data_IF_324569713997
#
_entry.id   IF_324569713997
#
_cell.length_a   1.000
_cell.length_b   1.000
_cell.length_c   1.000
_cell.angle_alpha   90.00
_cell.angle_beta   90.00
_cell.angle_gamma   90.00
#
_symmetry.space_group_name_H-M   'P 1'
#
loop_
_entity.id
_entity.type
_entity.pdbx_description
1 polymer ?
#
# COMPACT_ATOMS: atom_id res chain seq x y z
N UNK A 1 -14.16 19.11 -5.65
CA UNK A 1 -14.83 19.00 -6.82
C UNK A 1 -15.31 19.80 -7.34
N UNK A 2 -16.89 20.12 -6.28
CA UNK A 2 -18.03 20.17 -6.75
C UNK A 2 -18.05 22.18 -6.77
N UNK A 3 -17.40 22.98 -6.44
CA UNK A 3 -17.17 24.51 -6.51
C UNK A 3 -16.65 24.74 -7.80
N UNK A 4 -15.75 23.76 -8.42
CA UNK A 4 -14.97 23.98 -9.49
C UNK A 4 -16.07 23.89 -10.93
N UNK A 5 -16.61 22.93 -10.89
CA UNK A 5 -17.28 22.37 -11.50
C UNK A 5 -18.89 23.62 -11.37
N UNK A 6 -19.15 23.79 -10.21
CA UNK A 6 -20.36 25.13 -10.51
C UNK A 6 -19.71 26.27 -10.81
N UNK A 7 -18.46 26.55 -10.78
CA UNK A 7 -18.10 28.09 -11.09
C UNK A 7 -17.91 27.91 -12.34
N UNK A 8 -18.14 26.70 -13.56
CA UNK A 8 -17.43 26.68 -15.06
C UNK A 8 -18.95 26.64 -15.49
N UNK A 9 -19.87 25.55 -14.82
CA UNK A 9 -21.40 26.20 -15.44
C UNK A 9 -21.74 26.86 -14.92
N UNK A 10 -21.89 28.41 -13.73
CA UNK A 10 -22.08 29.53 -13.83
C UNK A 10 -21.55 30.50 -14.98
N UNK A 11 -20.22 30.21 -15.20
CA UNK A 11 -19.53 30.81 -16.36
C UNK A 11 -19.99 30.56 -17.73
N UNK A 12 -20.37 29.21 -18.34
CA UNK A 12 -20.91 28.92 -19.37
C UNK A 12 -22.13 29.34 -19.55
N UNK A 13 -23.16 29.40 -18.29
CA UNK A 13 -24.70 30.04 -18.28
C UNK A 13 -24.28 31.40 -19.00
N UNK A 14 -23.38 32.10 -18.01
CA UNK A 14 -23.06 33.56 -18.03
C UNK A 14 -22.79 33.92 -19.55
N UNK A 15 -21.77 32.85 -20.42
CA UNK A 15 -21.01 33.52 -21.62
C UNK A 15 -22.50 33.36 -22.55
N UNK A 16 -23.48 32.43 -22.21
CA UNK A 16 -24.55 32.13 -22.58
C UNK A 16 -25.25 32.87 -22.81
N UNK A 17 -25.78 33.58 -22.10
CA UNK A 17 -26.45 34.69 -21.94
C UNK A 17 -26.15 36.04 -22.63
N UNK A 18 -24.67 36.17 -22.44
CA UNK A 18 -24.30 37.23 -23.06
C UNK A 18 -24.66 36.96 -24.42
N UNK A 19 -24.24 36.02 -25.11
CA UNK A 19 -24.27 35.72 -26.22
C UNK A 19 -25.59 35.62 -27.02
N UNK A 20 -26.71 35.47 -26.60
CA UNK A 20 -27.75 35.40 -26.88
C UNK A 20 -28.79 36.57 -26.35
N UNK A 21 -28.00 37.83 -25.55
CA UNK A 21 -28.48 39.53 -25.12
C UNK A 21 -28.36 39.56 -26.69
N UNK A 22 -26.56 39.56 -27.32
CA UNK A 22 -26.49 39.99 -27.95
C UNK A 22 -26.30 39.51 -29.31
N UNK A 23 -27.30 38.73 -29.74
CA UNK A 23 -27.48 37.50 -30.91
C UNK A 23 -27.42 38.60 -32.25
N UNK A 24 -28.06 39.73 -32.32
CA UNK A 24 -28.20 40.47 -33.32
C UNK A 24 -26.63 40.96 -33.80
N UNK A 25 -25.56 40.78 -33.28
CA UNK A 25 -24.54 41.22 -33.34
C UNK A 25 -24.01 39.93 -34.09
N UNK A 26 -24.34 38.58 -33.61
CA UNK A 26 -23.81 37.15 -33.92
C UNK A 26 -23.90 37.20 -35.47
N UNK A 27 -25.64 37.69 -36.22
CA UNK A 27 -26.09 37.63 -37.66
C UNK A 27 -25.58 38.63 -38.33
N UNK A 28 -25.07 39.30 -37.85
CA UNK A 28 -24.91 40.69 -38.36
C UNK A 28 -23.46 40.42 -39.88
N UNK A 29 -24.24 40.59 -41.15
CA UNK A 29 -23.43 39.89 -42.13
C UNK A 29 -22.11 40.88 -42.35
N UNK A 30 -20.94 39.40 -42.42
CA UNK A 30 -19.65 40.25 -42.47
C UNK A 30 -18.56 39.84 -43.86
N UNK A 31 -18.02 40.54 -44.91
CA UNK A 31 -17.38 39.96 -45.62
C UNK A 31 -15.72 39.10 -45.40
N UNK A 32 -15.35 37.98 -44.93
CA UNK A 32 -14.58 36.89 -44.44
C UNK A 32 -13.82 36.64 -45.66
N UNK A 33 -12.58 37.24 -45.31
CA UNK A 33 -11.19 36.99 -46.46
C UNK A 33 -10.62 35.41 -45.30
N UNK A 34 -10.94 34.32 -46.54
CA UNK A 34 -9.99 32.97 -45.96
C UNK A 34 -9.19 32.62 -46.43
N UNK A 35 -8.57 33.79 -46.94
CA UNK A 35 -6.96 33.58 -47.89
C UNK A 35 -6.70 33.09 -49.24
N UNK A 36 -7.82 32.09 -49.12
CA UNK A 36 -8.26 31.53 -50.49
C UNK A 36 -9.23 32.06 -51.75
N UNK A 37 -10.17 32.93 -51.28
CA UNK A 37 -11.61 33.93 -51.22
C UNK A 37 -11.92 34.34 -50.50
N UNK A 38 -13.35 35.43 -50.79
CA UNK A 38 -14.30 36.05 -49.93
C UNK A 38 -15.34 35.33 -49.72
N UNK A 39 -15.80 34.97 -48.35
CA UNK A 39 -16.92 34.50 -48.06
C UNK A 39 -18.03 35.74 -47.44
N UNK A 40 -19.30 35.92 -47.68
CA UNK A 40 -19.67 37.07 -46.99
C UNK A 40 -20.47 35.84 -45.69
N UNK A 41 -20.41 35.91 -44.57
CA UNK A 41 -21.24 34.98 -43.08
C UNK A 41 -20.97 35.96 -42.44
N UNK A 42 -22.08 35.47 -41.22
CA UNK A 42 -21.69 36.45 -40.38
C UNK A 42 -20.48 35.77 -39.23
N UNK A 43 -19.90 36.65 -38.77
CA UNK A 43 -18.38 36.73 -38.35
C UNK A 43 -18.47 35.76 -37.03
N UNK A 44 -19.66 36.31 -35.95
CA UNK A 44 -20.02 36.19 -34.53
C UNK A 44 -20.40 34.73 -35.20
N UNK A 45 -21.18 34.24 -35.76
CA UNK A 45 -21.76 32.63 -35.43
C UNK A 45 -20.66 31.72 -35.85
N UNK A 46 -19.75 32.30 -36.91
CA UNK A 46 -18.78 31.43 -37.30
C UNK A 46 -17.38 31.01 -36.18
N UNK A 47 -17.29 32.79 -35.24
CA UNK A 47 -16.79 32.19 -34.37
C UNK A 47 -17.24 31.53 -33.13
N UNK A 48 -18.56 31.71 -33.05
CA UNK A 48 -19.25 31.02 -31.59
C UNK A 48 -19.44 29.27 -31.75
N UNK A 49 -19.44 28.83 -33.35
CA UNK A 49 -19.50 27.79 -33.83
C UNK A 49 -17.84 27.15 -33.65
N UNK A 50 -16.95 27.83 -33.94
CA UNK A 50 -15.22 27.14 -33.81
C UNK A 50 -15.23 27.29 -32.17
N UNK A 51 -15.23 27.96 -31.49
CA UNK A 51 -14.98 27.91 -30.00
C UNK A 51 -16.08 26.93 -29.13
N UNK A 52 -16.95 26.54 -30.22
CA UNK A 52 -18.37 25.37 -29.32
C UNK A 52 -17.49 24.28 -29.71
N UNK A 53 -16.59 23.73 -30.76
CA UNK A 53 -16.53 22.97 -31.33
C UNK A 53 -14.96 22.71 -30.71
N UNK A 54 -14.39 23.69 -30.58
CA UNK A 54 -13.01 23.15 -29.52
C UNK A 54 -13.60 23.10 -28.63
N UNK A 55 -14.40 23.74 -27.61
CA UNK A 55 -14.80 22.93 -26.00
C UNK A 55 -14.96 21.87 -26.08
N UNK A 56 -15.84 21.34 -27.33
CA UNK A 56 -16.58 19.98 -27.13
C UNK A 56 -14.82 19.31 -27.32
N UNK A 57 -14.62 19.13 -28.52
CA UNK A 57 -13.50 18.44 -28.15
C UNK A 57 -12.63 18.47 -27.37
N UNK A 58 -12.23 19.41 -26.78
CA UNK A 58 -11.54 19.32 -25.64
C UNK A 58 -11.86 18.76 -24.59
N UNK A 59 -13.24 19.00 -24.31
CA UNK A 59 -14.00 18.50 -22.97
C UNK A 59 -14.14 16.84 -23.58
N UNK A 60 -14.35 16.35 -24.47
CA UNK A 60 -13.83 15.23 -24.98
C UNK A 60 -12.73 14.49 -24.79
N UNK A 61 -11.49 15.01 -24.94
CA UNK A 61 -10.42 14.89 -24.61
C UNK A 61 -9.63 14.41 -23.11
N UNK A 62 -10.57 15.59 -22.64
CA UNK A 62 -10.46 15.36 -20.99
C UNK A 62 -11.29 15.04 -20.46
N UNK A 63 -12.06 14.29 -20.61
CA UNK A 63 -13.23 13.38 -20.37
C UNK A 63 -12.04 11.95 -20.78
N UNK A 64 -11.74 11.38 -21.71
CA UNK A 64 -10.87 10.33 -22.17
C UNK A 64 -9.19 10.40 -21.00
N UNK A 65 -8.94 11.73 -21.29
CA UNK A 65 -7.37 12.09 -20.30
C UNK A 65 -7.84 11.92 -18.80
N UNK A 66 -9.12 11.92 -17.84
CA UNK A 66 -9.70 11.46 -16.85
C UNK A 66 -9.77 9.86 -16.11
N UNK A 67 -10.22 8.62 -17.70
CA UNK A 67 -10.39 7.68 -17.74
C UNK A 67 -9.03 6.64 -17.26
N UNK A 68 -8.22 7.38 -18.21
CA UNK A 68 -6.82 6.99 -17.98
C UNK A 68 -5.91 6.95 -16.64
N UNK A 69 -6.22 8.02 -15.93
CA UNK A 69 -6.05 8.06 -14.28
C UNK A 69 -6.43 7.50 -13.70
N UNK A 70 -7.74 6.88 -13.79
CA UNK A 70 -8.95 6.19 -12.58
C UNK A 70 -8.08 4.77 -12.99
N UNK A 71 -7.69 4.58 -13.85
CA UNK A 71 -7.28 3.08 -14.24
C UNK A 71 -5.89 2.77 -13.40
N UNK A 72 -5.39 3.61 -13.84
CA UNK A 72 -3.96 3.81 -13.52
C UNK A 72 -4.04 3.66 -11.91
N UNK A 73 -4.32 4.50 -11.01
CA UNK A 73 -5.12 4.56 -9.56
C UNK A 73 -5.30 3.29 -9.12
N UNK A 74 -6.28 2.71 -10.05
CA UNK A 74 -6.73 0.96 -9.68
C UNK A 74 -5.30 -0.22 -9.97
N UNK A 75 -4.92 -0.08 -10.75
CA UNK A 75 -3.90 -0.35 -11.11
C UNK A 75 -2.93 -0.53 -9.62
N UNK A 76 -2.34 0.75 -9.34
CA UNK A 76 -1.11 0.87 -8.48
C UNK A 76 -2.10 0.27 -7.28
N UNK A 77 -3.33 0.30 -7.24
CA UNK A 77 -3.61 -0.20 -5.62
C UNK A 77 -3.56 -1.80 -5.97
N UNK A 78 -3.82 -2.47 -7.00
CA UNK A 78 -3.57 -3.77 -7.00
C UNK A 78 -2.34 -4.05 -6.85
N UNK A 79 -1.30 -3.57 -7.34
CA UNK A 79 0.17 -3.68 -7.19
C UNK A 79 0.71 -3.64 -5.75
N UNK A 80 0.24 -2.81 -4.96
CA UNK A 80 0.53 -2.31 -3.29
C UNK A 80 -0.33 -3.28 -2.82
N UNK A 81 -1.73 -3.83 -2.80
CA UNK A 81 -2.15 -5.51 -2.28
C UNK A 81 -1.87 -6.67 -2.69
N UNK A 82 -1.16 -6.45 -4.20
CA UNK A 82 0.08 -8.10 -3.88
C UNK A 82 1.07 -7.83 -3.19
N UNK A 83 1.65 -6.90 -3.23
CA UNK A 83 2.99 -6.69 -2.34
C UNK A 83 2.78 -6.68 -0.66
N UNK A 84 1.58 -6.11 -0.58
CA UNK A 84 1.31 -6.99 1.11
C UNK A 84 0.95 -8.07 1.30
N UNK A 85 0.15 -8.57 0.25
CA UNK A 85 0.33 -9.87 0.73
C UNK A 85 1.47 -10.95 0.27
N UNK A 86 2.32 -10.64 -0.22
CA UNK A 86 3.89 -11.39 -0.25
C UNK A 86 4.21 -10.92 1.01
N UNK A 87 4.52 -9.28 1.57
CA UNK A 87 4.81 -9.14 2.66
C UNK A 87 4.48 -10.06 3.94
N UNK A 88 2.86 -10.28 3.69
CA UNK A 88 2.24 -10.71 5.03
C UNK A 88 3.09 -12.31 5.49
N UNK A 89 2.99 -12.70 4.16
CA UNK A 89 3.39 -14.15 3.66
C UNK A 89 4.71 -14.77 4.08
N UNK A 90 5.90 -13.63 3.83
CA UNK A 90 7.19 -13.85 3.99
C UNK A 90 7.29 -13.37 5.79
N UNK A 91 5.85 -12.48 6.33
CA UNK A 91 6.17 -12.14 7.62
C UNK A 91 5.48 -13.40 8.81
N UNK A 92 4.63 -14.06 8.06
CA UNK A 92 4.11 -15.00 8.73
C UNK A 92 5.38 -16.60 8.67
N UNK A 93 6.03 -16.76 7.36
CA UNK A 93 7.20 -17.57 7.38
C UNK A 93 8.39 -17.23 8.81
N UNK A 94 8.83 -16.08 8.70
CA UNK A 94 9.61 -15.61 9.67
C UNK A 94 9.23 -15.74 10.87
N UNK A 95 8.14 -15.35 11.23
CA UNK A 95 7.03 -16.14 12.61
C UNK A 95 7.11 -17.02 12.88
N UNK A 96 7.00 -18.30 11.82
CA UNK A 96 6.85 -19.96 12.16
C UNK A 96 8.63 -20.16 12.33
N UNK A 97 9.26 -20.12 11.68
CA UNK A 97 10.90 -20.08 11.50
C UNK A 97 11.32 -19.28 12.83
N UNK A 98 10.99 -18.24 13.66
CA UNK A 98 11.45 -18.10 14.63
C UNK A 98 10.83 -18.80 16.51
N UNK A 99 9.81 -19.00 15.96
CA UNK A 99 8.82 -19.99 16.68
C UNK A 99 9.64 -21.25 16.91
N UNK A 100 9.85 -21.82 15.38
CA UNK A 100 10.57 -23.23 15.71
C UNK A 100 11.68 -22.97 16.33
N UNK A 101 13.13 -22.05 15.89
CA UNK A 101 14.21 -22.00 16.76
C UNK A 101 13.85 -22.11 18.59
N UNK A 102 12.78 -20.76 18.35
CA UNK A 102 12.60 -20.48 20.05
C UNK A 102 12.61 -22.52 20.88
N UNK A 103 11.48 -22.67 19.87
CA UNK A 103 11.28 -24.27 20.11
C UNK A 103 12.08 -25.32 20.56
N UNK A 104 13.09 -25.36 19.66
CA UNK A 104 14.40 -25.73 19.44
C UNK A 104 15.48 -25.37 20.59
N UNK A 105 15.60 -24.41 20.74
CA UNK A 105 15.97 -23.60 21.99
C UNK A 105 15.57 -24.10 23.53
N UNK A 106 14.71 -24.10 23.78
CA UNK A 106 14.33 -24.04 24.83
C UNK A 106 13.89 -25.67 25.11
N UNK A 107 13.83 -26.86 24.52
CA UNK A 107 13.87 -28.18 24.47
C UNK A 107 15.20 -28.55 24.61
N UNK A 108 16.43 -27.73 24.18
CA UNK A 108 17.87 -27.89 24.41
C UNK A 108 18.44 -27.18 25.81
N UNK A 109 17.44 -26.45 26.60
CA UNK A 109 17.73 -25.96 27.81
C UNK A 109 17.15 -26.54 28.77
N UNK A 110 15.71 -27.32 28.45
CA UNK A 110 15.56 -28.42 29.14
C UNK A 110 16.16 -30.09 29.49
N UNK A 111 16.57 -29.86 28.38
CA UNK A 111 17.75 -31.17 28.22
C UNK A 111 18.54 -31.32 28.88
N UNK A 112 19.57 -29.78 28.87
CA UNK A 112 20.93 -29.74 29.61
C UNK A 112 20.17 -29.43 30.81
N UNK A 113 19.55 -28.63 31.41
CA UNK A 113 18.42 -29.03 33.14
C UNK A 113 18.87 -30.01 33.44
N UNK A 114 18.21 -31.42 32.67
CA UNK A 114 17.78 -32.53 33.39
C UNK A 114 19.11 -33.28 33.07
N UNK A 115 20.14 -32.78 32.26
CA UNK A 115 21.34 -33.74 32.22
C UNK A 115 22.59 -33.47 33.44
N UNK A 116 22.02 -31.66 33.76
CA UNK A 116 22.49 -31.19 35.44
C UNK A 116 22.31 -31.58 36.61
N UNK A 117 21.00 -32.05 36.33
CA UNK A 117 20.22 -32.62 38.00
C UNK A 117 20.29 -34.13 37.73
N UNK A 118 20.69 -34.69 36.66
CA UNK A 118 20.94 -36.15 36.86
C UNK A 118 22.71 -36.48 37.10
N UNK A 119 23.70 -35.32 36.74
CA UNK A 119 25.03 -35.33 37.22
C UNK A 119 24.96 -35.18 38.60
N UNK A 120 24.51 -33.85 38.65
CA UNK A 120 24.22 -33.58 40.31
C UNK A 120 23.94 -34.48 41.62
N UNK A 121 22.84 -35.45 41.04
CA UNK A 121 22.03 -36.71 41.48
C UNK A 121 23.00 -37.76 41.85
N UNK A 122 23.94 -38.03 40.85
CA UNK A 122 24.79 -39.17 40.55
C UNK A 122 25.67 -38.74 41.84
N UNK A 123 26.72 -37.80 41.50
CA UNK A 123 28.05 -37.11 42.77
C UNK A 123 27.72 -37.18 43.93
N UNK A 124 25.81 -36.87 44.10
CA UNK A 124 25.37 -36.89 45.30
C UNK A 124 25.44 -38.46 46.19
N UNK A 125 25.12 -38.93 45.22
CA UNK A 125 25.16 -40.94 45.33
C UNK A 125 26.77 -41.14 45.59
N UNK A 126 27.50 -41.31 44.58
CA UNK A 126 28.85 -41.37 45.20
C UNK A 126 29.82 -40.39 46.32
N UNK A 127 29.27 -39.35 46.28
CA UNK A 127 29.46 -38.78 48.08
C UNK A 127 28.66 -39.63 49.00
N UNK A 128 27.86 -40.09 48.86
CA UNK A 128 27.14 -41.16 49.88
C UNK A 128 27.90 -42.28 50.64
N UNK A 129 27.97 -43.09 49.15
CA UNK A 129 28.63 -44.46 48.90
C UNK A 129 30.43 -43.96 49.91
N UNK A 130 31.18 -43.14 49.50
CA UNK A 130 32.20 -43.09 49.88
C UNK A 130 32.54 -42.42 51.26
N UNK A 131 31.48 -41.90 51.56
CA UNK A 131 30.83 -41.69 52.87
C UNK A 131 31.07 -42.74 53.67
N UNK A 132 29.57 -43.58 53.38
CA UNK A 132 29.47 -45.26 54.25
C UNK A 132 30.48 -46.18 54.60
N UNK A 133 31.43 -45.82 53.07
CA UNK A 133 32.83 -46.41 53.21
C UNK A 133 33.93 -46.18 54.17
N UNK A 134 34.03 -44.50 54.19
CA UNK A 134 34.61 -44.45 55.29
C UNK A 134 34.19 -44.86 56.87
N UNK A 135 33.09 -44.73 56.72
CA UNK A 135 32.43 -44.83 58.15
C UNK A 135 32.66 -46.37 58.10
N UNK A 136 32.55 -47.13 57.33
CA UNK A 136 32.56 -48.72 57.84
C UNK A 136 33.99 -48.84 58.06
N UNK A 137 35.41 -48.25 57.38
CA UNK A 137 36.54 -48.40 57.68
C UNK A 137 36.81 -47.87 59.36
N UNK A 138 36.14 -46.91 59.40
CA UNK A 138 36.47 -46.16 61.29
C UNK A 138 36.28 -47.61 62.00
N UNK A 139 34.70 -48.04 61.68
CA UNK A 139 34.11 -48.68 62.82
C UNK A 139 34.63 -49.89 63.10
N UNK A 140 35.72 -50.87 61.55
CA UNK A 140 36.31 -52.05 61.75
C UNK A 140 37.86 -51.05 62.40
N UNK A 141 38.12 -50.34 62.06
CA UNK A 141 39.47 -50.47 63.13
C UNK A 141 38.95 -50.05 64.60
N UNK A 142 37.58 -49.07 64.67
CA UNK A 142 37.66 -49.32 66.55
C UNK A 142 36.97 -50.59 67.18
N UNK A 143 37.14 -51.58 66.20
CA UNK A 143 36.51 -52.90 66.77
C UNK A 143 37.62 -53.76 67.06
N UNK A 144 38.82 -53.52 66.26
CA UNK A 144 40.29 -54.03 65.98
C UNK A 144 41.21 -53.55 67.28
N UNK A 145 41.13 -52.51 67.83
CA UNK A 145 41.57 -51.95 69.23
C UNK A 145 41.26 -52.11 70.50
#
# INVERSE_FOLDING_TARGET
MRFRTLALLLLLALITGFAAMNWALFIAPASLNLGLGSIQAPLGLVLLGLLGLLTLAFSLYLAFWQGTVLLETRRHAKEIQAQRELADQAEASRFTELKTVLQAEMAGLAAKLLASQQALSQDMREHSNALAAQIAELDDRMKQG
#
